data_IF_546670021428
#
_entry.id   IF_546670021428
#
_cell.length_a   1.000
_cell.length_b   1.000
_cell.length_c   1.000
_cell.angle_alpha   90.00
_cell.angle_beta   90.00
_cell.angle_gamma   90.00
#
_symmetry.space_group_name_H-M   'P 1'
#
loop_
_entity.id
_entity.type
_entity.pdbx_description
1 polymer ?
#
# COMPACT_ATOMS: atom_id res chain seq x y z
N UNK A 1 33.52 -5.95 54.83
CA UNK A 1 32.05 -5.71 54.38
C UNK A 1 32.22 -5.85 53.19
N UNK A 2 32.08 -6.63 52.20
CA UNK A 2 31.40 -6.47 50.62
C UNK A 2 30.30 -6.04 50.67
N UNK A 3 29.39 -5.73 49.78
CA UNK A 3 28.35 -5.35 49.59
C UNK A 3 27.94 -5.62 48.25
N UNK A 4 27.32 -6.97 47.85
CA UNK A 4 27.24 -7.71 46.92
C UNK A 4 25.89 -6.69 45.74
N UNK A 5 26.05 -6.32 44.72
CA UNK A 5 25.32 -5.78 44.13
C UNK A 5 24.45 -6.81 43.57
N UNK A 6 23.05 -7.07 43.90
CA UNK A 6 22.12 -7.34 42.98
C UNK A 6 22.02 -6.76 41.44
N UNK A 7 22.28 -7.73 40.59
CA UNK A 7 22.40 -7.22 39.25
C UNK A 7 20.80 -7.53 39.34
N UNK A 8 19.79 -6.50 38.63
CA UNK A 8 18.33 -6.34 38.35
C UNK A 8 18.45 -7.41 36.87
N UNK A 9 18.28 -8.82 36.90
CA UNK A 9 18.36 -9.03 35.51
C UNK A 9 16.97 -8.52 34.54
N UNK A 10 16.92 -7.49 33.62
CA UNK A 10 15.39 -6.84 33.31
C UNK A 10 14.29 -7.95 32.92
N UNK A 11 13.06 -8.34 33.74
CA UNK A 11 12.17 -9.17 33.32
C UNK A 11 11.85 -9.21 31.99
N UNK A 12 12.12 -10.06 30.91
CA UNK A 12 11.53 -10.30 29.59
C UNK A 12 10.30 -9.97 29.59
N UNK A 13 10.18 -9.26 28.56
CA UNK A 13 8.54 -8.94 28.78
C UNK A 13 8.09 -10.72 27.80
N UNK A 14 7.22 -10.98 28.35
CA UNK A 14 6.54 -12.82 27.70
C UNK A 14 5.39 -12.01 27.23
N UNK A 15 4.72 -10.97 27.41
CA UNK A 15 3.39 -10.74 26.84
C UNK A 15 3.06 -9.61 25.59
N UNK A 16 2.38 -9.41 24.69
CA UNK A 16 2.24 -8.16 24.08
C UNK A 16 0.99 -7.84 24.19
N UNK A 17 0.69 -6.53 23.47
CA UNK A 17 -0.48 -6.28 23.18
C UNK A 17 -0.97 -6.32 21.31
N UNK A 18 -2.32 -7.07 21.10
CA UNK A 18 -2.75 -6.96 19.65
C UNK A 18 -3.59 -6.63 19.37
N UNK A 19 -4.25 -5.83 17.91
CA UNK A 19 -5.05 -5.87 17.48
C UNK A 19 -5.96 -6.46 16.59
N UNK A 20 -6.91 -7.85 17.10
CA UNK A 20 -7.49 -9.21 16.40
C UNK A 20 -8.55 -8.80 16.23
N UNK A 21 -9.29 -9.73 15.20
CA UNK A 21 -10.51 -9.70 14.84
C UNK A 21 -10.94 -11.40 15.01
N UNK A 22 -12.01 -11.79 16.03
CA UNK A 22 -11.87 -12.50 16.46
C UNK A 22 -13.21 -13.65 15.35
N UNK A 23 -13.42 -13.29 14.40
CA UNK A 23 -14.23 -14.18 13.55
C UNK A 23 -14.51 -12.88 12.31
N UNK A 24 -15.17 -13.01 11.17
CA UNK A 24 -15.67 -12.29 10.50
C UNK A 24 -16.29 -11.56 10.60
N UNK A 25 -16.97 -10.15 10.41
CA UNK A 25 -17.86 -9.30 10.92
C UNK A 25 -17.59 -8.61 12.05
N UNK A 26 -16.91 -9.14 13.14
CA UNK A 26 -16.83 -8.68 14.18
C UNK A 26 -15.82 -7.77 14.24
N UNK A 27 -15.90 -6.61 15.71
CA UNK A 27 -15.47 -5.43 15.99
C UNK A 27 -13.84 -5.74 16.37
N UNK A 28 -12.51 -5.09 16.19
CA UNK A 28 -11.10 -5.28 16.51
C UNK A 28 -11.24 -5.66 18.55
N UNK A 29 -10.73 -6.27 18.59
CA UNK A 29 -10.32 -6.93 20.37
C UNK A 29 -8.67 -6.34 20.79
N UNK A 30 -8.84 -5.48 21.56
CA UNK A 30 -7.42 -5.33 21.72
C UNK A 30 -7.18 -6.36 23.10
N UNK A 31 -6.24 -7.38 23.07
CA UNK A 31 -6.06 -8.50 23.42
C UNK A 31 -4.44 -8.25 23.91
N UNK A 32 -3.87 -9.38 25.01
CA UNK A 32 -2.56 -9.49 25.63
C UNK A 32 -2.50 -10.62 24.91
N UNK A 33 -1.33 -10.97 24.11
CA UNK A 33 -1.43 -12.85 23.68
C UNK A 33 0.73 -12.77 23.87
N UNK A 34 0.76 -13.92 23.83
CA UNK A 34 2.54 -14.24 24.05
C UNK A 34 3.24 -13.58 23.05
N UNK A 35 4.65 -12.83 23.58
CA UNK A 35 5.34 -12.59 21.82
C UNK A 35 5.59 -13.71 21.38
N UNK A 36 5.17 -13.83 19.96
CA UNK A 36 5.63 -14.56 18.81
C UNK A 36 7.19 -15.29 19.02
N UNK A 37 7.86 -16.66 18.64
CA UNK A 37 8.68 -16.80 18.46
C UNK A 37 8.94 -16.98 16.79
N UNK A 38 10.30 -16.64 16.19
CA UNK A 38 10.47 -16.67 14.53
C UNK A 38 11.11 -18.26 14.44
N UNK A 39 10.44 -18.76 13.52
CA UNK A 39 10.41 -20.10 12.55
C UNK A 39 12.10 -20.20 11.92
N UNK A 40 12.49 -21.10 11.78
CA UNK A 40 13.35 -21.18 10.27
C UNK A 40 13.14 -20.36 9.48
N UNK A 41 14.05 -19.71 9.38
CA UNK A 41 14.16 -18.69 7.87
C UNK A 41 12.77 -17.33 8.20
N UNK A 42 12.49 -16.82 9.15
CA UNK A 42 11.66 -16.15 9.92
C UNK A 42 12.06 -15.12 10.79
N UNK A 43 11.76 -14.28 10.59
CA UNK A 43 12.01 -13.22 12.06
C UNK A 43 11.14 -12.10 12.43
N UNK A 44 11.02 -12.11 13.60
CA UNK A 44 10.42 -11.13 14.43
C UNK A 44 11.22 -9.98 14.04
N UNK A 45 10.21 -9.34 13.88
CA UNK A 45 9.85 -7.19 13.65
C UNK A 45 9.16 -6.84 14.97
N UNK A 46 9.70 -6.18 16.33
CA UNK A 46 9.25 -5.21 16.90
C UNK A 46 8.56 -3.68 16.03
N UNK A 47 7.02 -3.88 15.79
CA UNK A 47 6.61 -3.10 15.13
C UNK A 47 6.66 -1.75 15.54
N UNK A 48 6.81 -0.42 14.83
CA UNK A 48 6.71 0.62 15.14
C UNK A 48 5.66 1.13 15.07
N UNK A 49 5.18 1.55 13.21
CA UNK A 49 3.70 1.40 12.52
C UNK A 49 3.69 0.78 12.01
N UNK A 50 2.30 0.62 11.62
CA UNK A 50 1.84 -0.53 10.47
C UNK A 50 0.51 0.85 10.22
N UNK A 51 0.78 0.54 9.04
CA UNK A 51 -0.71 1.97 8.11
C UNK A 51 -2.05 0.55 7.64
N UNK A 52 -2.86 1.30 8.00
CA UNK A 52 -4.69 0.94 7.69
C UNK A 52 -4.86 1.43 6.46
N UNK A 53 -5.22 -0.06 5.56
CA UNK A 53 -5.52 0.09 4.42
C UNK A 53 -6.78 -0.18 4.26
N UNK A 54 -7.61 0.08 3.11
CA UNK A 54 -8.84 -0.11 2.75
C UNK A 54 -8.91 -2.07 2.63
N UNK A 55 -7.86 -2.62 1.83
CA UNK A 55 -7.96 -3.89 1.93
C UNK A 55 -7.78 -4.74 3.21
N UNK A 56 -8.17 -4.08 4.61
CA UNK A 56 -8.21 -4.70 5.41
C UNK A 56 -9.43 -5.42 6.05
N UNK A 57 -10.23 -4.96 4.88
CA UNK A 57 -11.44 -4.90 5.11
C UNK A 57 -11.77 -7.01 4.48
N UNK A 58 -11.02 -7.38 4.22
CA UNK A 58 -10.76 -8.43 3.55
C UNK A 58 -10.93 -9.41 4.80
N UNK A 59 -9.88 -8.74 5.95
CA UNK A 59 -9.91 -9.45 7.41
C UNK A 59 -10.91 -9.23 7.65
N UNK A 60 -11.23 -8.01 8.28
CA UNK A 60 -12.87 -7.64 8.93
C UNK A 60 -13.56 -8.31 9.20
N UNK A 61 -13.79 -8.40 7.40
CA UNK A 61 -14.99 -8.85 6.80
C UNK A 61 -15.21 -10.64 6.65
N UNK A 62 -13.75 -10.89 6.47
CA UNK A 62 -13.76 -12.53 5.69
C UNK A 62 -14.00 -12.82 4.32
N UNK A 63 -13.60 -11.80 4.12
CA UNK A 63 -14.18 -11.52 2.31
C UNK A 63 -13.13 -11.99 1.32
N UNK A 64 -11.55 -12.73 2.14
CA UNK A 64 -10.60 -13.76 1.36
C UNK A 64 -10.37 -15.13 2.11
N UNK A 65 -10.83 -16.17 0.75
CA UNK A 65 -11.10 -17.17 1.40
C UNK A 65 -9.41 -17.98 2.01
N UNK A 66 -9.59 -19.19 2.83
CA UNK A 66 -8.83 -19.69 4.05
C UNK A 66 -8.36 -18.79 4.99
N UNK A 67 -8.74 -17.60 5.27
CA UNK A 67 -8.27 -16.81 6.47
C UNK A 67 -8.82 -17.52 7.64
N UNK A 68 -7.55 -17.97 8.81
CA UNK A 68 -8.18 -18.18 10.32
C UNK A 68 -8.04 -17.34 11.20
N UNK A 69 -9.51 -17.69 11.76
CA UNK A 69 -9.64 -16.59 12.74
C UNK A 69 -9.21 -17.53 14.80
N UNK A 70 -8.94 -16.48 15.11
CA UNK A 70 -8.81 -14.62 15.45
C UNK A 70 -7.46 -14.51 14.22
N UNK A 71 -7.47 -13.56 14.03
CA UNK A 71 -6.65 -13.04 13.06
C UNK A 71 -6.31 -11.31 13.38
N UNK A 72 -4.87 -10.64 13.16
CA UNK A 72 -4.62 -10.01 13.28
C UNK A 72 -4.09 -9.60 11.72
N UNK A 73 -4.55 -7.88 11.35
CA UNK A 73 -4.78 -7.49 10.26
C UNK A 73 -3.56 -6.58 10.03
N UNK A 74 -3.23 -5.93 8.99
CA UNK A 74 -2.02 -4.75 8.86
C UNK A 74 -0.63 -5.87 8.08
N UNK A 75 -1.30 -4.60 6.92
CA UNK A 75 0.23 -5.24 5.70
C UNK A 75 1.12 -3.88 5.16
N UNK A 76 1.06 -2.75 6.21
CA UNK A 76 1.96 -1.81 5.83
C UNK A 76 2.71 -1.57 7.07
N UNK A 77 3.97 -2.35 7.41
CA UNK A 77 4.08 -2.84 8.35
C UNK A 77 5.98 -1.96 8.30
N UNK A 78 5.90 -1.33 8.97
CA UNK A 78 7.58 -0.56 9.75
C UNK A 78 7.69 -1.06 11.00
N UNK A 79 9.29 -1.48 11.19
CA UNK A 79 10.06 -1.93 12.67
C UNK A 79 11.53 -2.24 12.42
N UNK A 80 11.17 -2.59 13.34
CA UNK A 80 12.90 -3.23 13.60
C UNK A 80 12.99 -4.53 14.15
N UNK A 81 13.83 -5.44 13.53
CA UNK A 81 14.87 -6.72 13.61
C UNK A 81 14.47 -7.07 14.87
N UNK A 82 14.15 -8.10 16.03
CA UNK A 82 13.84 -7.97 17.33
C UNK A 82 14.42 -9.27 17.33
N UNK A 83 13.99 -10.61 16.77
CA UNK A 83 14.93 -11.80 16.53
C UNK A 83 14.78 -12.41 15.43
N UNK A 84 16.20 -13.31 15.29
CA UNK A 84 16.11 -13.79 13.87
C UNK A 84 15.90 -15.32 14.15
N UNK A 85 15.42 -16.00 13.61
CA UNK A 85 15.19 -17.78 13.45
C UNK A 85 16.02 -18.24 12.80
N UNK A 86 16.22 -20.02 12.70
CA UNK A 86 17.57 -20.40 12.90
C UNK A 86 17.88 -20.50 10.96
N UNK A 87 18.76 -20.22 10.58
CA UNK A 87 18.92 -20.19 9.20
C UNK A 87 19.52 -18.30 8.43
N UNK A 88 18.37 -17.96 9.29
CA UNK A 88 18.51 -16.29 8.61
C UNK A 88 20.04 -15.49 9.25
N UNK A 89 20.63 -15.39 8.18
CA UNK A 89 22.06 -14.50 8.02
C UNK A 89 22.05 -13.30 7.00
N UNK A 90 20.77 -12.81 6.43
CA UNK A 90 20.87 -11.66 5.40
C UNK A 90 20.49 -10.78 6.02
N UNK A 91 19.32 -11.08 7.40
CA UNK A 91 19.31 -9.66 7.87
C UNK A 91 19.97 -9.69 9.73
N UNK A 92 19.47 -8.37 10.26
CA UNK A 92 20.40 -8.30 11.88
C UNK A 92 19.69 -7.69 12.36
N UNK A 93 19.88 -8.19 13.98
CA UNK A 93 19.13 -7.43 14.99
C UNK A 93 19.09 -6.23 15.12
N UNK A 94 18.10 -4.89 15.12
CA UNK A 94 18.00 -3.75 15.42
C UNK A 94 18.07 -2.82 13.49
N UNK A 95 18.06 -3.94 12.79
CA UNK A 95 18.05 -3.31 11.13
C UNK A 95 16.41 -3.11 11.03
N UNK A 96 16.26 -2.24 10.52
CA UNK A 96 14.90 -1.46 10.44
C UNK A 96 14.42 -1.89 8.85
N UNK A 97 13.07 -2.83 9.06
CA UNK A 97 12.61 -3.49 8.25
C UNK A 97 11.16 -3.35 7.86
N UNK A 98 10.51 -3.45 6.65
CA UNK A 98 8.96 -3.52 6.14
C UNK A 98 8.39 -4.56 5.75
N UNK A 99 7.39 -4.73 6.12
CA UNK A 99 6.75 -5.77 5.44
C UNK A 99 5.30 -5.29 4.80
N UNK A 100 5.53 -5.18 3.40
CA UNK A 100 3.98 -4.82 2.70
C UNK A 100 3.10 -6.11 2.36
N UNK A 101 2.20 -5.68 1.39
CA UNK A 101 1.26 -6.85 0.77
C UNK A 101 1.85 -8.10 0.46
N UNK A 102 3.25 -8.45 0.00
CA UNK A 102 3.91 -9.10 -0.19
C UNK A 102 4.13 -9.85 0.67
N UNK A 103 3.72 -10.70 1.24
CA UNK A 103 4.08 -11.58 2.72
C UNK A 103 4.46 -12.66 2.61
N UNK A 104 5.24 -13.25 1.55
CA UNK A 104 5.81 -14.27 0.83
C UNK A 104 5.70 -14.80 -0.33
N UNK A 105 6.61 -16.01 -0.99
CA UNK A 105 6.09 -16.74 -1.58
C UNK A 105 6.87 -17.99 -1.58
N UNK A 106 7.22 -19.39 -2.72
CA UNK A 106 7.30 -20.65 -2.64
C UNK A 106 8.14 -21.19 -3.06
N UNK A 107 9.11 -20.03 -4.40
CA UNK A 107 9.82 -20.11 -4.61
C UNK A 107 10.12 -21.54 -5.98
N UNK A 108 8.90 -22.25 -5.99
CA UNK A 108 8.72 -23.58 -6.16
C UNK A 108 7.73 -23.52 -7.57
N UNK A 109 6.80 -22.96 -7.67
CA UNK A 109 5.74 -22.61 -8.87
C UNK A 109 6.21 -21.89 -9.90
N UNK A 110 6.00 -22.25 -11.43
CA UNK A 110 6.01 -21.46 -12.18
C UNK A 110 6.39 -20.14 -12.56
N UNK A 111 6.38 -19.69 -11.65
CA UNK A 111 6.13 -18.01 -11.30
C UNK A 111 6.66 -17.60 -10.71
N UNK A 112 7.36 -17.88 -9.82
CA UNK A 112 8.88 -18.25 -9.06
C UNK A 112 9.69 -18.30 -9.58
N UNK A 113 9.65 -19.48 -10.14
CA UNK A 113 10.78 -19.62 -11.76
C UNK A 113 11.32 -19.03 -12.66
N UNK A 114 10.23 -18.06 -12.81
CA UNK A 114 10.55 -17.25 -13.64
C UNK A 114 11.03 -15.89 -13.43
N UNK A 115 11.23 -15.41 -11.99
CA UNK A 115 11.09 -14.59 -11.38
C UNK A 115 9.94 -13.46 -10.94
N UNK A 116 8.74 -14.03 -11.26
CA UNK A 116 7.04 -13.29 -11.16
C UNK A 116 6.94 -13.20 -9.88
N UNK A 117 7.36 -13.22 -8.48
CA UNK A 117 7.05 -13.87 -7.25
C UNK A 117 5.71 -13.25 -7.09
N UNK A 118 5.46 -11.93 -7.52
CA UNK A 118 4.24 -11.04 -7.23
C UNK A 118 2.88 -12.20 -7.39
N UNK A 119 3.35 -13.11 -8.72
CA UNK A 119 1.99 -14.00 -9.07
C UNK A 119 2.07 -15.01 -8.90
N UNK A 120 2.81 -15.43 -7.74
CA UNK A 120 2.97 -16.72 -6.93
C UNK A 120 1.86 -17.55 -6.67
N UNK A 121 1.70 -18.31 -6.97
CA UNK A 121 0.29 -19.42 -6.66
C UNK A 121 0.18 -19.80 -5.40
N UNK A 122 1.28 -19.98 -4.18
CA UNK A 122 1.11 -20.14 -2.82
C UNK A 122 1.80 -18.68 -2.38
N UNK A 123 1.17 -17.09 -2.81
CA UNK A 123 2.01 -15.96 -2.23
C UNK A 123 0.93 -15.94 -0.83
N UNK A 124 2.04 -15.83 -0.06
CA UNK A 124 1.51 -15.42 1.20
C UNK A 124 1.40 -13.79 2.04
N UNK A 125 -0.08 -13.42 2.30
CA UNK A 125 -0.26 -12.06 2.58
C UNK A 125 -0.43 -11.85 4.01
N UNK A 126 0.10 -10.78 4.69
CA UNK A 126 0.87 -10.25 5.78
C UNK A 126 -0.46 -9.71 6.06
N UNK A 127 -1.22 -9.90 6.95
CA UNK A 127 -2.35 -9.77 7.88
C UNK A 127 -3.66 -10.82 6.81
N UNK A 128 -3.48 -11.60 6.58
CA UNK A 128 -4.71 -12.50 6.10
C UNK A 128 -3.66 -13.98 5.97
N UNK A 129 -2.75 -14.27 5.40
CA UNK A 129 -2.35 -15.65 5.67
C UNK A 129 -1.42 -16.08 6.52
N UNK A 130 -1.40 -15.07 7.82
CA UNK A 130 -0.58 -15.06 9.02
C UNK A 130 -0.80 -13.72 9.68
N UNK A 131 -0.37 -13.53 11.02
CA UNK A 131 -0.79 -12.23 11.91
C UNK A 131 0.12 -11.35 11.12
N UNK A 132 -0.42 -10.10 10.64
CA UNK A 132 0.03 -8.85 10.50
C UNK A 132 0.25 -7.77 11.64
N UNK A 133 0.64 -6.51 11.00
CA UNK A 133 1.32 -5.39 11.90
C UNK A 133 0.18 -4.65 12.92
N UNK A 134 -0.88 -5.07 12.92
CA UNK A 134 -1.96 -4.46 14.41
C UNK A 134 -1.25 -4.97 15.86
N UNK A 135 -0.02 -5.33 15.85
CA UNK A 135 0.07 -5.44 17.09
C UNK A 135 1.74 -5.03 17.31
N UNK A 136 2.33 -5.37 18.48
CA UNK A 136 3.61 -4.74 19.26
C UNK A 136 4.42 -5.78 18.24
N UNK A 137 4.34 -7.21 18.36
CA UNK A 137 5.50 -8.14 17.23
C UNK A 137 4.69 -8.51 16.51
N UNK A 138 5.36 -8.82 15.35
CA UNK A 138 5.32 -10.00 14.62
C UNK A 138 6.33 -10.67 14.11
N UNK A 139 5.63 -12.05 12.75
CA UNK A 139 7.04 -12.80 12.67
C UNK A 139 6.56 -12.82 10.77
N UNK A 140 7.74 -12.54 10.33
CA UNK A 140 7.50 -12.96 8.95
C UNK A 140 8.79 -13.51 8.25
N UNK A 141 8.39 -14.30 7.39
CA UNK A 141 9.50 -15.10 6.20
C UNK A 141 10.21 -13.83 5.57
N UNK A 142 11.91 -14.02 5.66
CA UNK A 142 12.75 -13.41 5.54
C UNK A 142 12.58 -12.60 4.05
N UNK A 143 11.91 -13.59 3.03
CA UNK A 143 11.63 -13.20 1.27
C UNK A 143 10.36 -12.18 1.59
N UNK A 144 9.74 -12.06 2.65
CA UNK A 144 9.02 -10.83 3.20
C UNK A 144 9.36 -8.99 3.29
N UNK A 145 10.68 -9.49 3.55
CA UNK A 145 11.70 -8.33 4.34
C UNK A 145 11.76 -7.26 3.35
N UNK A 146 12.07 -5.95 3.92
CA UNK A 146 12.55 -4.65 2.79
C UNK A 146 12.88 -3.66 4.31
N UNK A 147 13.96 -3.40 3.28
CA UNK A 147 15.03 -2.41 4.18
C UNK A 147 14.47 -0.89 3.61
N UNK A 148 14.28 -0.32 5.43
CA UNK A 148 13.70 0.91 5.26
C UNK A 148 15.08 1.67 5.05
N UNK A 149 15.04 2.68 4.46
CA UNK A 149 16.12 3.50 4.33
C UNK A 149 16.05 4.53 5.90
N UNK A 150 17.43 4.93 6.65
CA UNK A 150 17.06 5.69 7.68
C UNK A 150 16.62 7.10 7.88
N UNK A 151 16.94 7.64 7.07
CA UNK A 151 16.15 9.38 6.26
C UNK A 151 14.26 9.19 6.48
N UNK A 152 13.56 8.11 6.34
CA UNK A 152 12.08 7.65 5.94
C UNK A 152 11.91 7.29 7.98
N UNK A 153 10.81 8.02 8.49
CA UNK A 153 10.34 7.87 9.71
C UNK A 153 9.64 6.29 9.61
N UNK A 154 9.46 5.90 10.45
CA UNK A 154 8.24 4.19 9.96
C UNK A 154 7.02 4.90 10.13
N UNK A 155 6.44 5.53 10.34
CA UNK A 155 5.32 6.49 10.02
C UNK A 155 4.94 7.06 8.75
N UNK A 156 6.12 7.14 8.17
CA UNK A 156 6.20 7.70 6.65
C UNK A 156 6.38 6.63 6.02
N UNK A 157 7.18 5.66 6.20
CA UNK A 157 7.74 4.16 5.09
C UNK A 157 6.37 3.18 5.43
N UNK A 158 5.35 3.30 6.72
CA UNK A 158 4.21 2.31 6.57
C UNK A 158 3.66 2.14 5.15
N UNK A 159 2.58 3.21 5.02
CA UNK A 159 1.80 3.24 3.91
C UNK A 159 2.69 3.51 2.56
N UNK A 160 3.59 3.71 2.50
CA UNK A 160 5.04 3.11 0.86
C UNK A 160 4.80 1.78 1.07
N UNK A 161 5.09 0.68 1.72
CA UNK A 161 4.86 -0.60 1.49
C UNK A 161 3.46 -0.93 0.73
N UNK A 162 2.66 -0.35 0.89
CA UNK A 162 1.07 -0.67 0.03
C UNK A 162 0.96 0.54 -0.96
N UNK A 163 0.43 1.43 -0.79
CA UNK A 163 -0.32 2.55 -1.50
C UNK A 163 1.17 3.25 -2.36
N UNK A 164 2.46 3.58 -1.32
CA UNK A 164 3.29 3.68 -2.24
C UNK A 164 3.46 2.87 -3.62
N UNK A 165 3.66 1.56 -2.90
CA UNK A 165 4.58 0.43 -3.91
C UNK A 165 3.30 0.38 -4.94
N UNK A 166 2.21 0.58 -4.66
CA UNK A 166 1.21 0.53 -6.06
C UNK A 166 1.41 1.29 -6.66
N UNK A 167 1.15 2.56 -6.45
CA UNK A 167 1.45 3.86 -7.55
C UNK A 167 2.49 4.25 -8.29
N UNK A 168 3.75 3.68 -7.27
CA UNK A 168 5.13 3.79 -8.02
C UNK A 168 5.18 2.82 -8.76
N UNK A 169 4.62 1.44 -8.91
CA UNK A 169 5.01 0.44 -9.77
C UNK A 169 4.33 0.29 -10.80
N UNK A 170 2.53 0.34 -10.46
CA UNK A 170 2.04 0.72 -11.62
C UNK A 170 2.32 1.72 -12.69
N UNK A 171 2.98 2.65 -12.02
CA UNK A 171 3.68 3.93 -13.16
C UNK A 171 4.63 3.60 -13.35
N UNK A 172 5.58 3.06 -13.05
CA UNK A 172 7.06 2.27 -13.27
C UNK A 172 6.62 1.53 -15.05
N UNK A 173 5.52 0.64 -14.62
CA UNK A 173 5.23 -0.50 -15.80
C UNK A 173 4.53 0.18 -16.53
N UNK A 174 3.63 1.26 -16.43
CA UNK A 174 2.83 1.90 -17.51
C UNK A 174 2.98 2.37 -18.93
N UNK A 175 4.44 2.34 -18.88
CA UNK A 175 4.64 2.31 -20.92
C UNK A 175 4.60 3.81 -20.85
N UNK A 176 4.61 4.83 -20.07
CA UNK A 176 4.76 6.12 -20.10
C UNK A 176 6.10 6.42 -20.05
N UNK A 177 6.90 7.98 -20.64
CA UNK A 177 7.89 8.43 -20.72
C UNK A 177 8.12 10.02 -20.23
N UNK A 178 8.99 10.36 -19.99
CA UNK A 178 9.00 11.64 -19.07
C UNK A 178 8.47 12.64 -20.21
N UNK A 179 7.60 13.43 -19.96
CA UNK A 179 6.73 14.37 -20.50
C UNK A 179 5.36 14.32 -20.78
N UNK A 180 4.87 12.78 -21.22
CA UNK A 180 3.64 12.49 -21.01
C UNK A 180 2.80 12.81 -20.35
N UNK A 181 1.63 12.33 -20.99
CA UNK A 181 0.24 13.06 -20.18
C UNK A 181 0.03 11.59 -19.00
N UNK A 182 -0.42 12.07 -17.81
CA UNK A 182 -0.37 10.73 -17.27
C UNK A 182 -1.59 11.50 -16.30
N UNK A 183 -2.69 10.79 -16.62
CA UNK A 183 -3.63 11.23 -15.49
C UNK A 183 -4.06 10.47 -13.83
N UNK A 184 -4.34 10.76 -13.08
CA UNK A 184 -4.45 10.39 -11.52
C UNK A 184 -5.53 10.41 -11.60
N UNK A 185 -6.92 9.69 -11.57
CA UNK A 185 -8.29 9.53 -11.40
C UNK A 185 -8.48 9.46 -9.20
N UNK A 186 -9.18 10.19 -8.73
CA UNK A 186 -9.10 9.98 -7.03
C UNK A 186 -7.86 10.77 -6.45
N UNK A 187 -7.92 11.72 -5.34
CA UNK A 187 -7.04 12.44 -4.58
C UNK A 187 -7.57 11.81 -3.25
N UNK A 188 -6.86 10.47 -2.81
CA UNK A 188 -7.17 9.62 -2.21
C UNK A 188 -5.97 9.04 -1.04
N UNK A 189 -6.28 8.15 -0.73
CA UNK A 189 -5.01 7.37 -0.10
C UNK A 189 -4.02 6.72 -0.90
N UNK A 190 -4.70 6.35 -2.52
CA UNK A 190 -3.51 5.73 -3.39
C UNK A 190 -3.05 7.46 -4.32
N UNK A 191 -4.44 7.83 -4.68
CA UNK A 191 -4.30 9.43 -5.64
C UNK A 191 -2.75 10.03 -5.26
N UNK A 192 -3.09 10.75 -4.10
CA UNK A 192 -2.00 11.89 -3.32
C UNK A 192 -0.72 11.04 -3.54
N UNK A 193 -0.35 10.29 -3.70
CA UNK A 193 0.96 9.49 -3.39
C UNK A 193 1.24 9.50 -5.20
N UNK A 194 0.16 9.02 -6.19
CA UNK A 194 0.20 8.55 -7.58
C UNK A 194 0.57 9.73 -8.13
N UNK A 195 -0.16 11.71 -7.63
CA UNK A 195 0.10 12.18 -8.50
C UNK A 195 2.16 13.03 -8.13
N UNK A 196 2.59 12.69 -6.64
CA UNK A 196 3.77 13.21 -6.57
C UNK A 196 4.41 12.04 -7.34
N UNK A 197 4.27 10.73 -7.25
CA UNK A 197 5.48 9.90 -8.18
C UNK A 197 5.02 10.44 -9.44
N UNK A 198 4.07 10.50 -10.12
CA UNK A 198 3.83 10.90 -11.50
C UNK A 198 4.73 12.00 -11.92
N UNK A 199 4.96 12.67 -11.16
CA UNK A 199 5.55 14.45 -10.99
C UNK A 199 6.85 13.96 -11.30
N UNK A 200 7.59 13.42 -10.19
CA UNK A 200 8.96 12.65 -9.84
C UNK A 200 9.25 11.98 -11.09
N UNK A 201 8.50 11.19 -11.89
CA UNK A 201 8.95 10.88 -12.90
C UNK A 201 8.98 11.86 -14.18
N UNK A 202 8.82 12.91 -13.70
CA UNK A 202 9.00 14.06 -14.95
C UNK A 202 7.47 13.84 -15.76
N UNK A 203 6.17 13.08 -15.54
CA UNK A 203 5.41 13.50 -16.68
C UNK A 203 4.80 14.43 -16.29
N UNK A 204 3.69 15.09 -17.35
CA UNK A 204 2.93 16.01 -17.37
C UNK A 204 1.46 15.44 -16.34
N UNK A 205 1.06 16.08 -15.22
CA UNK A 205 0.16 15.23 -14.28
C UNK A 205 -0.91 16.45 -14.55
N UNK A 206 -1.85 15.09 -14.83
CA UNK A 206 -3.43 15.51 -14.57
C UNK A 206 -4.38 15.18 -13.48
N UNK A 207 -4.37 15.90 -12.52
CA UNK A 207 -4.86 15.12 -10.99
C UNK A 207 -6.78 15.38 -11.13
N UNK A 208 -7.38 14.13 -11.35
CA UNK A 208 -9.35 14.03 -11.50
C UNK A 208 -9.72 13.72 -10.44
N UNK A 209 -10.20 14.84 -9.73
CA UNK A 209 -10.98 15.03 -8.60
C UNK A 209 -12.50 15.44 -8.78
N UNK A 210 -13.50 15.12 -7.72
CA UNK A 210 -14.82 16.09 -7.73
C UNK A 210 -14.77 17.25 -7.18
N UNK A 211 -15.76 18.14 -7.55
CA UNK A 211 -15.66 19.75 -7.38
C UNK A 211 -14.28 20.33 -6.95
N UNK A 212 -14.29 21.61 -6.63
CA UNK A 212 -12.69 22.27 -6.53
C UNK A 212 -12.21 22.08 -5.68
N UNK A 213 -12.46 21.62 -4.79
CA UNK A 213 -12.01 21.76 -2.99
C UNK A 213 -10.44 21.08 -3.12
N UNK A 214 -10.20 19.88 -3.64
CA UNK A 214 -8.78 19.41 -4.14
C UNK A 214 -7.87 20.31 -4.99
N UNK A 215 -8.57 21.17 -5.47
CA UNK A 215 -7.46 21.83 -7.12
C UNK A 215 -6.13 22.37 -6.33
N UNK A 216 -6.61 23.18 -5.20
CA UNK A 216 -5.09 23.70 -4.79
C UNK A 216 -4.02 22.57 -4.43
N UNK A 217 -4.57 21.54 -3.40
CA UNK A 217 -4.20 20.64 -2.98
C UNK A 217 -3.04 19.59 -4.04
N UNK A 218 -4.23 19.39 -5.31
CA UNK A 218 -3.31 18.53 -6.44
C UNK A 218 -2.13 19.38 -6.95
N UNK A 219 -2.50 20.59 -6.97
CA UNK A 219 -0.90 21.51 -7.55
C UNK A 219 0.20 21.50 -7.16
N UNK A 220 0.07 21.47 -5.69
CA UNK A 220 0.84 21.36 -4.48
C UNK A 220 1.17 19.97 -4.62
N UNK A 221 0.75 19.11 -4.31
CA UNK A 221 1.12 17.67 -4.75
C UNK A 221 1.93 17.30 -6.15
N UNK A 222 2.12 18.40 -6.84
CA UNK A 222 2.54 18.37 -8.52
C UNK A 222 2.02 17.82 -9.58
N UNK A 223 0.42 18.09 -9.45
CA UNK A 223 -0.37 18.23 -10.62
C UNK A 223 -0.62 19.51 -11.35
N UNK A 224 0.24 19.66 -13.01
CA UNK A 224 0.07 20.44 -13.42
C UNK A 224 -1.37 21.22 -14.10
N UNK A 225 -2.39 20.48 -13.94
CA UNK A 225 -3.33 20.42 -14.58
C UNK A 225 -4.59 19.86 -13.39
N UNK A 226 -5.91 20.31 -12.82
CA UNK A 226 -6.37 20.13 -11.89
C UNK A 226 -7.73 19.73 -13.04
N UNK A 227 -8.52 18.46 -13.13
CA UNK A 227 -10.00 18.42 -13.74
C UNK A 227 -10.85 18.17 -13.16
N UNK A 228 -12.07 18.64 -13.04
CA UNK A 228 -13.22 18.13 -11.91
C UNK A 228 -14.31 17.70 -12.77
N UNK A 229 -14.28 16.41 -12.09
CA UNK A 229 -15.37 15.62 -12.84
C UNK A 229 -16.51 15.60 -12.63
N UNK A 230 -16.69 16.85 -11.78
CA UNK A 230 -18.75 17.01 -11.63
C UNK A 230 -18.75 18.22 -12.50
N UNK A 231 -17.96 18.60 -13.09
CA UNK A 231 -17.84 19.85 -14.26
C UNK A 231 -19.34 19.23 -15.20
N UNK A 232 -19.91 20.48 -15.40
CA UNK A 232 -21.09 20.25 -16.44
C UNK A 232 -20.93 20.94 -17.80
N UNK A 233 -20.06 21.30 -17.99
CA UNK A 233 -19.14 22.12 -19.30
C UNK A 233 -18.73 20.96 -20.00
N UNK A 234 -18.00 20.11 -19.38
CA UNK A 234 -17.25 19.19 -20.31
C UNK A 234 -16.94 17.84 -19.24
N UNK A 235 -16.94 16.58 -19.76
CA UNK A 235 -16.49 15.57 -19.28
C UNK A 235 -15.08 15.71 -18.37
N UNK A 236 -14.54 14.88 -17.78
CA UNK A 236 -13.30 14.69 -17.49
C UNK A 236 -12.59 14.19 -18.72
N UNK A 237 -12.85 12.73 -19.43
CA UNK A 237 -12.75 12.63 -20.65
C UNK A 237 -12.52 13.55 -21.61
N UNK A 238 -13.18 14.14 -22.19
CA UNK A 238 -13.18 15.85 -23.30
C UNK A 238 -11.96 16.39 -22.41
N UNK A 239 -12.14 16.85 -21.28
CA UNK A 239 -10.66 17.94 -20.68
C UNK A 239 -9.47 16.69 -21.08
N UNK A 240 -9.29 15.53 -20.71
CA UNK A 240 -8.62 15.11 -20.98
C UNK A 240 -7.89 14.68 -22.69
N UNK A 241 -8.68 14.78 -23.74
CA UNK A 241 -8.40 15.04 -24.97
C UNK A 241 -8.32 16.25 -25.27
N UNK A 242 -8.64 17.41 -25.01
CA UNK A 242 -8.84 18.49 -24.82
C UNK A 242 -6.75 18.86 -24.78
N UNK A 243 -6.73 18.08 -23.94
CA UNK A 243 -4.46 17.94 -23.30
C UNK A 243 -3.68 17.29 -24.06
N UNK A 244 -4.48 16.48 -25.27
CA UNK A 244 -4.11 15.35 -26.23
C UNK A 244 -4.15 14.23 -26.12
N UNK A 245 -4.82 13.77 -24.88
CA UNK A 245 -5.33 12.36 -24.29
C UNK A 245 -4.10 11.92 -23.98
N UNK A 246 -4.63 11.07 -22.67
CA UNK A 246 -3.66 10.73 -21.53
C UNK A 246 -2.61 9.54 -21.90
N UNK A 247 -1.55 9.59 -22.24
CA UNK A 247 -0.54 8.33 -22.17
C UNK A 247 -1.00 7.22 -20.79
N UNK A 248 -0.92 7.52 -19.85
CA UNK A 248 -1.04 7.12 -18.62
C UNK A 248 -2.71 7.37 -17.88
N UNK A 249 -3.88 6.86 -17.63
CA UNK A 249 -5.06 7.35 -16.69
C UNK A 249 -4.46 5.83 -15.60
N UNK A 250 -4.05 6.38 -14.26
CA UNK A 250 -3.84 5.58 -13.17
C UNK A 250 -5.09 6.09 -12.01
N UNK A 251 -5.92 4.89 -12.23
CA UNK A 251 -7.27 4.44 -11.64
C UNK A 251 -7.17 4.12 -10.22
N UNK A 252 -6.85 4.82 -8.96
CA UNK A 252 -6.91 5.11 -8.22
C UNK A 252 -8.39 4.95 -7.38
N UNK A 253 -9.43 5.30 -7.54
CA UNK A 253 -11.09 5.34 -6.94
C UNK A 253 -11.69 4.16 -7.11
N UNK A 254 -11.93 3.42 -6.40
CA UNK A 254 -13.01 1.76 -6.41
C UNK A 254 -13.94 2.36 -6.81
N UNK A 255 -14.04 3.11 -8.15
CA UNK A 255 -15.34 2.68 -9.08
C UNK A 255 -15.47 2.65 -10.16
N UNK A 256 -15.97 1.73 -10.65
CA UNK A 256 -16.27 1.21 -11.97
C UNK A 256 -16.64 1.77 -12.84
N UNK A 257 -17.65 2.82 -12.69
CA UNK A 257 -18.71 3.51 -13.79
C UNK A 257 -17.39 4.97 -14.04
N UNK A 258 -16.81 5.27 -13.15
CA UNK A 258 -15.62 6.38 -13.14
C UNK A 258 -14.73 6.10 -13.96
N UNK A 259 -13.91 4.75 -14.12
CA UNK A 259 -12.92 4.14 -14.84
C UNK A 259 -13.75 4.01 -15.97
N UNK A 260 -14.87 3.30 -15.86
CA UNK A 260 -15.07 3.33 -17.71
C UNK A 260 -15.55 5.01 -18.38
N UNK A 261 -15.85 6.11 -17.65
CA UNK A 261 -16.33 7.15 -17.94
C UNK A 261 -14.34 8.18 -18.60
N UNK A 262 -13.78 7.15 -18.29
CA UNK A 262 -12.04 8.23 -18.65
C UNK A 262 -11.54 7.27 -20.34
N UNK A 263 -11.86 6.06 -20.32
CA UNK A 263 -11.39 5.14 -21.24
C UNK A 263 -11.64 6.14 -22.59
N UNK A 264 -12.32 6.56 -23.42
CA UNK A 264 -12.19 7.85 -24.11
C UNK A 264 -11.48 9.38 -23.75
N UNK A 265 -10.65 9.10 -22.72
CA UNK A 265 -9.88 9.98 -22.13
C UNK A 265 -8.34 9.68 -22.86
N UNK A 266 -8.43 8.61 -22.78
CA UNK A 266 -6.47 7.88 -23.77
C UNK A 266 -6.87 8.20 -24.78
N UNK A 267 -5.26 8.72 -25.00
CA UNK A 267 -4.57 9.49 -26.55
C UNK A 267 -4.61 7.65 -27.29
N UNK A 268 -3.68 8.23 -28.25
CA UNK A 268 -3.16 6.52 -29.09
C UNK A 268 -2.61 5.44 -28.14
N UNK A 269 -2.19 4.74 -27.97
CA UNK A 269 -1.78 3.40 -27.12
C UNK A 269 -1.40 4.05 -25.65
N UNK A 270 -2.96 4.82 -25.61
CA UNK A 270 -3.05 5.19 -23.93
C UNK A 270 -3.36 3.83 -23.62
N UNK A 271 -3.28 3.84 -22.21
CA UNK A 271 -3.83 3.08 -20.98
C UNK A 271 -4.38 3.68 -19.69
N UNK A 272 -5.12 2.64 -19.42
CA UNK A 272 -6.09 2.53 -17.89
C UNK A 272 -5.63 1.87 -17.17
N UNK A 273 -4.80 1.85 -16.18
CA UNK A 273 -3.95 1.46 -15.52
C UNK A 273 -4.88 1.17 -13.71
N UNK A 274 -5.37 -0.09 -13.59
CA UNK A 274 -6.46 -0.31 -12.63
C UNK A 274 -5.83 -0.50 -11.07
N UNK A 275 -5.62 0.41 -10.60
CA UNK A 275 -5.30 -0.19 -9.21
C UNK A 275 -5.97 0.32 -7.47
N UNK A 276 -7.07 0.99 -8.02
CA UNK A 276 -8.39 0.95 -6.91
C UNK A 276 -9.36 -0.33 -7.62
N UNK A 277 -9.38 -0.92 -6.28
CA UNK A 277 -10.13 -1.98 -6.54
C UNK A 277 -11.64 -1.71 -6.02
N UNK A 278 -12.53 -2.51 -6.89
CA UNK A 278 -13.92 -3.04 -6.99
C UNK A 278 -14.51 -4.45 -7.29
N UNK A 279 -15.50 -4.56 -6.68
CA UNK A 279 -16.46 -5.89 -7.46
C UNK A 279 -17.20 -5.75 -8.68
N UNK A 280 -17.65 -4.42 -8.67
CA UNK A 280 -18.31 -3.70 -9.91
C UNK A 280 -17.53 -3.91 -11.80
N UNK A 281 -18.65 -4.13 -12.15
CA UNK A 281 -17.32 -4.63 -14.12
C UNK A 281 -17.48 -2.80 -14.37
N UNK A 282 -16.18 -2.72 -15.02
CA UNK A 282 -15.57 -1.59 -15.77
C UNK A 282 -15.87 -2.38 -17.47
N UNK A 283 -17.11 -1.20 -17.89
CA UNK A 283 -18.17 -1.13 -19.33
C UNK A 283 -17.19 -0.41 -20.41
N UNK A 284 -16.85 -1.38 -21.16
CA UNK A 284 -15.92 -1.07 -22.74
C UNK A 284 -16.34 -1.08 -23.61
N UNK A 285 -16.44 -0.67 -24.38
CA UNK A 285 -16.98 -1.61 -26.23
C UNK A 285 -15.84 -1.89 -26.81
N UNK A 286 -15.61 -2.69 -27.68
CA UNK A 286 -14.31 -3.11 -28.96
C UNK A 286 -14.00 -1.86 -29.26
N UNK A 287 -14.96 -0.91 -30.09
CA UNK A 287 -14.44 0.01 -31.00
C UNK A 287 -13.92 1.20 -29.73
N UNK A 288 -13.69 1.66 -28.20
CA UNK A 288 -13.30 1.98 -27.60
C UNK A 288 -11.83 1.95 -27.86
N UNK A 289 -11.40 0.55 -27.19
CA UNK A 289 -9.95 -0.32 -27.49
C UNK A 289 -9.08 0.06 -28.46
N UNK A 290 -10.26 -0.59 -29.87
CA UNK A 290 -9.73 -0.85 -31.08
C UNK A 290 -9.17 0.87 -31.72
N UNK A 291 -10.04 2.32 -31.54
CA UNK A 291 -9.80 3.50 -31.43
C UNK A 291 -8.85 3.91 -31.05
N UNK A 292 -7.25 3.49 -31.61
CA UNK A 292 -6.22 4.01 -30.81
C UNK A 292 -5.41 3.61 -30.35
N UNK A 293 -5.92 1.78 -30.02
CA UNK A 293 -4.98 0.54 -29.75
C UNK A 293 -4.80 0.77 -27.93
N UNK A 294 -5.61 1.42 -27.57
CA UNK A 294 -5.99 1.49 -26.29
C UNK A 294 -6.23 0.18 -25.81
N UNK A 295 -5.11 0.36 -23.74
CA UNK A 295 -5.41 -1.17 -22.97
C UNK A 295 -5.93 -0.45 -21.64
N UNK A 296 -6.47 -1.32 -21.05
CA UNK A 296 -6.84 -1.82 -19.95
C UNK A 296 -6.25 -2.67 -19.41
N UNK A 297 -5.23 -2.32 -18.25
CA UNK A 297 -4.40 -3.21 -17.35
C UNK A 297 -4.77 -3.24 -15.92
N UNK A 298 -4.98 -4.23 -15.31
CA UNK A 298 -5.03 -4.38 -13.40
C UNK A 298 -3.52 -4.39 -13.41
N UNK A 299 -3.09 -3.86 -11.96
CA UNK A 299 -1.91 -3.73 -11.53
C UNK A 299 -1.96 -3.93 -9.69
N UNK A 300 -1.35 -4.73 -8.98
CA UNK A 300 -1.48 -5.02 -8.01
C UNK A 300 0.05 -4.71 -7.13
N UNK A 301 0.03 -3.80 -6.13
CA UNK A 301 1.51 -3.61 -5.82
C UNK A 301 2.77 -4.28 -6.14
N UNK A 302 3.61 -4.72 -5.59
CA UNK A 302 4.64 -5.87 -6.15
C UNK A 302 5.88 -6.81 -5.30
N UNK A 303 6.84 -7.18 -5.74
CA UNK A 303 7.76 -7.33 -4.90
C UNK A 303 8.30 -6.93 -3.81
N UNK A 304 8.90 -7.41 -2.97
CA UNK A 304 9.96 -6.99 -1.71
C UNK A 304 10.92 -6.14 -2.70
N UNK A 305 11.84 -6.80 -3.28
CA UNK A 305 12.05 -5.66 -4.09
C UNK A 305 11.83 -4.14 -5.31
N UNK A 306 10.71 -4.10 -5.15
CA UNK A 306 9.91 -3.14 -5.76
C UNK A 306 9.38 -2.21 -4.74
N UNK A 307 8.95 -2.90 -3.08
CA UNK A 307 9.09 -2.11 -2.12
C UNK A 307 9.95 -1.10 -1.76
N UNK A 308 11.66 -1.47 -1.77
CA UNK A 308 12.31 -1.09 -1.47
C UNK A 308 13.13 -0.33 -2.30
N UNK A 309 12.83 -0.62 -4.04
CA UNK A 309 12.80 0.75 -4.83
C UNK A 309 11.82 1.81 -4.84
N UNK A 310 10.46 1.42 -4.22
CA UNK A 310 10.03 2.35 -4.02
C UNK A 310 10.13 3.36 -2.70
N UNK A 311 10.76 3.32 -1.27
CA UNK A 311 11.19 3.58 -0.55
C UNK A 311 12.57 4.48 -0.85
N UNK A 312 13.25 3.80 -1.61
CA UNK A 312 14.75 4.41 -2.36
C UNK A 312 14.37 5.86 -2.99
N UNK A 313 13.34 5.74 -4.18
CA UNK A 313 12.95 6.45 -4.61
C UNK A 313 12.09 7.90 -3.76
N UNK A 314 11.45 7.83 -2.94
CA UNK A 314 10.43 8.47 -2.12
C UNK A 314 11.65 9.12 -0.49
N UNK A 315 12.69 8.39 -0.56
CA UNK A 315 13.70 8.96 -0.17
C UNK A 315 14.69 10.10 -1.02
N UNK A 316 15.21 9.72 -1.97
CA UNK A 316 15.97 10.48 -3.05
C UNK A 316 14.87 11.76 -3.61
N UNK A 317 13.25 11.32 -3.40
CA UNK A 317 12.86 12.43 -4.78
C UNK A 317 11.97 13.38 -3.20
N UNK A 318 11.79 12.87 -2.38
CA UNK A 318 10.84 13.61 -1.36
C UNK A 318 9.48 13.44 -1.22
N UNK A 319 9.31 12.20 -1.94
CA UNK A 319 7.67 11.68 -2.06
C UNK A 319 7.23 11.79 -0.42
N UNK A 320 5.88 11.87 0.02
CA UNK A 320 5.82 11.85 1.88
C UNK A 320 4.23 11.53 1.55
N UNK A 321 3.87 10.48 2.52
CA UNK A 321 2.44 10.34 2.15
C UNK A 321 1.65 11.51 3.35
N UNK A 322 0.39 11.93 3.23
CA UNK A 322 0.02 12.74 4.14
C UNK A 322 -1.08 11.64 4.83
N UNK A 323 -0.44 11.60 6.72
CA UNK A 323 -0.69 10.97 7.61
C UNK A 323 -1.63 11.60 9.00
N UNK A 324 -2.66 10.54 9.47
CA UNK A 324 -3.34 10.82 10.44
C UNK A 324 -2.28 9.71 11.54
N UNK A 325 -2.38 9.83 12.82
CA UNK A 325 -1.53 8.96 13.54
C UNK A 325 -2.67 8.32 14.40
N UNK A 326 -2.95 7.04 15.17
CA UNK A 326 -3.38 6.57 16.53
C UNK A 326 -2.88 5.58 16.93
N UNK A 327 -2.87 5.80 18.58
CA UNK A 327 -1.97 4.63 19.27
C UNK A 327 -3.05 3.24 18.57
N UNK A 328 -2.16 1.93 19.03
CA UNK A 328 -2.77 0.30 18.78
C UNK A 328 -4.14 0.19 18.91
N UNK A 329 -3.98 0.61 20.35
CA UNK A 329 -5.40 0.54 21.09
C UNK A 329 -6.46 1.27 20.78
N UNK A 330 -6.50 2.38 19.72
CA UNK A 330 -7.36 2.94 18.86
C UNK A 330 -7.80 2.17 17.55
N UNK A 331 -6.91 1.11 17.66
CA UNK A 331 -7.39 0.27 15.75
C UNK A 331 -8.53 0.26 15.38
N UNK A 332 -9.59 0.53 16.05
CA UNK A 332 -11.08 0.20 15.86
C UNK A 332 -11.34 1.50 15.19
N UNK A 333 -11.01 2.87 15.86
CA UNK A 333 -11.79 4.34 15.58
C UNK A 333 -11.01 4.82 13.92
N UNK A 334 -9.16 4.06 14.07
CA UNK A 334 -8.33 4.35 13.11
C UNK A 334 -8.73 3.76 11.76
N UNK A 335 -9.62 2.39 11.78
CA UNK A 335 -10.07 1.79 10.91
C UNK A 335 -11.39 2.03 10.26
N UNK A 336 -12.68 2.63 11.17
CA UNK A 336 -13.20 3.64 10.68
C UNK A 336 -13.28 5.13 10.45
N UNK A 337 -12.53 5.74 10.77
CA UNK A 337 -11.67 7.23 10.17
C UNK A 337 -11.18 6.44 8.79
N UNK A 338 -10.37 5.91 8.61
CA UNK A 338 -9.86 4.89 7.18
C UNK A 338 -11.01 5.12 6.18
N UNK A 339 -12.26 4.51 6.39
CA UNK A 339 -13.85 3.80 6.05
C UNK A 339 -14.51 4.80 5.55
N UNK A 340 -14.27 5.94 6.44
CA UNK A 340 -15.49 7.04 6.29
C UNK A 340 -14.75 7.65 4.93
N UNK A 341 -13.49 7.60 4.57
CA UNK A 341 -13.22 8.62 3.18
C UNK A 341 -12.49 9.94 3.72
N UNK A 342 -12.89 10.34 4.88
CA UNK A 342 -12.44 12.03 5.60
C UNK A 342 -11.35 11.68 5.88
N UNK A 343 -9.87 10.61 5.67
CA UNK A 343 -8.92 11.05 6.17
C UNK A 343 -8.53 11.89 5.05
N UNK A 344 -6.91 12.20 5.79
CA UNK A 344 -5.97 13.28 4.97
C UNK A 344 -4.67 12.58 5.01
N UNK A 345 -4.50 11.51 4.30
CA UNK A 345 -5.34 10.85 3.28
C UNK A 345 -5.14 9.07 3.63
N UNK A 346 -3.41 9.08 4.92
CA UNK A 346 -3.28 7.60 5.21
C UNK A 346 -3.60 7.83 6.60
N UNK A 347 -4.21 6.96 7.22
CA UNK A 347 -4.46 6.44 8.76
C UNK A 347 -3.01 5.44 9.22
N UNK A 348 -2.47 5.42 10.34
CA UNK A 348 -0.86 4.72 10.68
C UNK A 348 -1.37 4.33 12.18
N UNK A 349 -1.56 3.26 12.54
CA UNK A 349 -1.32 2.86 13.95
C UNK A 349 0.19 3.28 14.31
N UNK A 350 0.46 3.20 15.59
CA UNK A 350 1.75 3.47 16.32
C UNK A 350 1.89 2.73 17.82
N UNK A 351 3.14 1.60 17.65
CA UNK A 351 3.00 1.07 18.81
C UNK A 351 4.10 1.59 20.32
#
# INVERSE_FOLDING_TARGET
MATSRATVVPMKMTQMKAAQVPNPGADFQIVECEIPRPDAGHVRIKVQACGVCHSDVLTKEGLWPGIQYPRVPGHEVAGIVDELGAGVSEWKKGQRVGVGWHGGHDNTCRECRRGDFRNCRNQKIAGISYDGGYQHYMVAPVEALVAIPESLSDVDAAPLLCAGITTYNALRHSGAFPGDLVAVQGIGGLGHLGIQFANKFGYKVAAIGRGSENAALAKKLGASVYIDSTSTTATAAEALQKLGGARVILATAPSSKAMSALIDGLGPNGKLMVIGATFDPIEVTPVQLISGSRTIQGWAAGTPADSQDTLRFAELTGVRPMIETYPLERAAEAYARMMSGKAQFRVVLTM
#
